data_IF_890831808392
#
_entry.id   IF_890831808392
#
_cell.length_a   1.000
_cell.length_b   1.000
_cell.length_c   1.000
_cell.angle_alpha   90.00
_cell.angle_beta   90.00
_cell.angle_gamma   90.00
#
_symmetry.space_group_name_H-M   'P 1'
#
loop_
_entity.id
_entity.type
_entity.pdbx_description
1 polymer ?
#
# COMPACT_ATOMS: atom_id res chain seq x y z
N UNK A 1 -3.47 12.54 -1.88
CA UNK A 1 -2.13 12.50 -0.86
C UNK A 1 -1.65 10.55 -0.83
N UNK A 2 -0.29 10.52 -0.48
CA UNK A 2 0.05 9.11 -1.24
C UNK A 2 0.52 8.81 0.49
N UNK A 3 -0.50 7.59 1.08
CA UNK A 3 0.44 6.82 2.25
C UNK A 3 1.17 5.90 1.91
N UNK A 4 2.23 6.16 3.20
CA UNK A 4 3.03 4.86 3.15
C UNK A 4 2.97 4.16 4.41
N UNK A 5 3.13 2.65 4.51
CA UNK A 5 3.42 2.05 5.50
C UNK A 5 4.54 1.44 5.94
N UNK A 6 5.35 2.76 6.84
CA UNK A 6 6.87 2.22 7.13
C UNK A 6 7.28 1.38 8.39
N UNK A 7 7.82 0.56 9.23
CA UNK A 7 8.31 0.65 10.59
C UNK A 7 8.88 1.94 11.18
N UNK A 8 8.92 2.82 10.41
CA UNK A 8 9.65 4.15 10.73
C UNK A 8 8.42 5.63 10.59
N UNK A 9 8.06 6.65 11.61
CA UNK A 9 7.17 7.47 11.59
C UNK A 9 7.99 9.23 10.61
N UNK A 10 7.81 9.34 9.30
CA UNK A 10 8.52 10.49 8.67
C UNK A 10 7.10 11.00 8.30
N UNK A 11 7.35 12.50 7.95
CA UNK A 11 6.55 13.62 7.35
C UNK A 11 6.73 14.28 7.03
N UNK A 12 6.91 13.89 5.01
CA UNK A 12 7.81 15.05 4.13
C UNK A 12 6.56 16.42 3.74
N UNK A 13 7.20 17.19 4.07
CA UNK A 13 5.76 18.39 3.67
C UNK A 13 6.21 18.97 2.24
N UNK A 14 5.18 18.88 1.23
CA UNK A 14 5.27 19.75 0.09
C UNK A 14 4.31 19.80 -0.60
N UNK A 15 4.53 20.00 -2.31
CA UNK A 15 3.37 19.86 -2.85
C UNK A 15 2.42 18.77 -3.37
N UNK A 16 3.68 17.65 -3.34
CA UNK A 16 3.07 16.63 -3.02
C UNK A 16 2.77 15.60 -1.55
N UNK A 17 1.62 15.67 -0.97
CA UNK A 17 2.05 15.01 1.07
C UNK A 17 2.01 13.80 0.44
N UNK A 18 3.26 13.35 0.85
CA UNK A 18 3.30 12.00 1.00
C UNK A 18 3.77 11.66 2.92
N UNK A 19 2.99 10.87 3.51
CA UNK A 19 2.50 10.90 4.95
C UNK A 19 2.94 9.26 5.26
N UNK A 20 4.37 9.14 5.91
CA UNK A 20 4.01 7.78 6.66
C UNK A 20 3.57 7.70 7.58
N UNK A 21 3.26 6.24 7.85
CA UNK A 21 2.94 5.34 8.72
C UNK A 21 2.61 4.24 9.39
N UNK A 22 2.32 3.73 10.50
CA UNK A 22 2.05 2.41 10.48
C UNK A 22 1.14 1.57 9.97
N UNK A 23 1.10 0.15 10.10
CA UNK A 23 -0.21 -0.45 9.87
C UNK A 23 -1.52 -0.41 11.23
N UNK A 24 -1.10 -0.12 12.13
CA UNK A 24 -2.11 0.51 13.28
C UNK A 24 -2.10 1.79 13.09
N UNK A 25 -1.62 2.95 12.34
CA UNK A 25 -2.05 3.94 12.20
C UNK A 25 -3.32 4.44 10.93
N UNK A 26 -2.99 3.30 9.80
CA UNK A 26 -3.95 3.07 8.84
C UNK A 26 -5.02 2.16 9.02
N UNK A 27 -4.57 1.68 9.85
CA UNK A 27 -6.46 1.26 10.47
C UNK A 27 -7.05 1.79 11.36
N UNK A 28 -6.45 2.52 12.22
CA UNK A 28 -7.67 3.57 12.51
C UNK A 28 -7.66 4.76 11.81
N UNK A 29 -7.56 5.12 11.25
CA UNK A 29 -8.06 5.52 10.24
C UNK A 29 -9.03 5.06 9.11
N UNK A 30 -8.84 4.09 8.76
CA UNK A 30 -9.73 3.31 8.17
C UNK A 30 -11.00 3.14 9.03
N UNK A 31 -11.04 3.27 10.18
CA UNK A 31 -12.11 3.35 11.07
C UNK A 31 -12.67 4.71 11.08
N UNK A 32 -11.74 5.34 11.28
CA UNK A 32 -12.81 7.01 10.98
C UNK A 32 -13.32 7.45 9.36
N UNK A 33 -12.26 7.17 8.47
CA UNK A 33 -12.54 7.15 7.00
C UNK A 33 -12.46 5.64 6.07
N UNK A 34 -13.91 4.89 5.99
CA UNK A 34 -13.43 3.69 5.43
C UNK A 34 -13.63 3.50 3.96
N UNK A 35 -13.77 4.32 3.03
CA UNK A 35 -12.50 4.71 2.06
C UNK A 35 -12.20 5.45 1.47
N UNK A 36 -11.41 5.73 2.56
CA UNK A 36 -9.66 6.56 2.91
C UNK A 36 -9.53 7.41 1.34
N UNK A 37 -10.95 8.14 1.74
CA UNK A 37 -11.28 9.36 0.66
C UNK A 37 -10.09 10.48 0.28
N UNK A 38 -9.28 10.74 1.44
CA UNK A 38 -8.30 11.75 1.76
C UNK A 38 -6.70 11.02 0.16
N UNK A 39 -6.89 9.78 0.64
CA UNK A 39 -5.60 8.88 -0.28
C UNK A 39 -6.23 8.90 -1.58
N UNK A 40 -4.75 8.86 -2.56
CA UNK A 40 -5.02 8.49 -3.51
C UNK A 40 -4.34 7.01 -4.17
N UNK A 41 -3.15 7.40 -3.49
CA UNK A 41 -2.27 6.34 -3.68
C UNK A 41 -2.20 5.73 -2.12
N UNK A 42 -1.91 4.03 -2.25
CA UNK A 42 -1.01 4.07 -0.39
C UNK A 42 -0.69 2.76 -1.23
N UNK A 43 0.90 2.79 -0.09
CA UNK A 43 1.95 1.80 -0.43
C UNK A 43 1.53 0.99 0.93
N UNK A 44 1.60 -0.31 0.43
CA UNK A 44 1.95 -1.17 2.11
C UNK A 44 3.72 -1.90 1.67
N UNK A 45 4.13 -1.14 2.64
CA UNK A 45 5.58 -2.22 2.46
C UNK A 45 5.80 -2.69 3.27
N UNK A 46 6.98 -3.86 2.78
CA UNK A 46 7.80 -4.92 3.88
C UNK A 46 6.17 -6.20 3.92
N UNK A 47 5.29 -6.47 2.83
CA UNK A 47 4.47 -6.96 2.76
C UNK A 47 4.95 -8.73 3.04
N UNK A 48 6.25 -8.92 3.13
CA UNK A 48 7.16 -10.23 3.00
C UNK A 48 7.16 -10.82 5.02
N UNK A 49 6.99 -9.34 5.68
CA UNK A 49 6.98 -9.83 6.89
C UNK A 49 5.66 -10.72 7.66
N UNK A 50 4.67 -10.58 6.92
CA UNK A 50 3.43 -11.66 7.19
C UNK A 50 2.97 -11.43 8.08
N UNK A 51 2.41 -10.32 8.85
CA UNK A 51 2.01 -9.90 10.14
C UNK A 51 0.81 -9.68 9.98
N UNK A 52 0.31 -10.39 11.18
CA UNK A 52 -1.88 -10.08 11.34
C UNK A 52 -1.77 -8.38 10.95
N UNK A 53 -1.13 -7.59 11.09
CA UNK A 53 -1.67 -6.34 10.87
C UNK A 53 -1.70 -5.97 9.36
N UNK A 54 -0.54 -6.60 8.81
CA UNK A 54 -0.33 -6.39 7.35
C UNK A 54 -1.89 -7.04 6.84
N UNK A 55 -1.60 -8.34 6.77
CA UNK A 55 -2.60 -9.41 6.73
C UNK A 55 -3.97 -8.21 6.56
N UNK A 56 -4.64 -8.30 7.76
CA UNK A 56 -6.06 -7.39 7.84
C UNK A 56 -5.77 -6.18 7.26
N UNK A 57 -4.80 -5.29 7.32
CA UNK A 57 -4.52 -4.21 6.54
C UNK A 57 -4.95 -4.66 4.86
N UNK A 58 -4.05 -5.60 4.49
CA UNK A 58 -4.53 -5.79 2.58
C UNK A 58 -5.87 -6.70 2.26
N UNK A 59 -6.38 -7.56 3.05
CA UNK A 59 -7.90 -8.12 3.50
C UNK A 59 -8.65 -6.69 3.11
N UNK A 60 -8.57 -5.61 3.65
CA UNK A 60 -9.23 -3.73 3.75
C UNK A 60 -9.62 -3.57 3.03
N UNK A 61 -8.55 -3.09 2.31
CA UNK A 61 -7.92 -2.51 0.79
C UNK A 61 -8.42 -3.12 -0.54
N UNK A 62 -8.58 -4.74 -0.45
CA UNK A 62 -8.98 -5.41 -1.51
C UNK A 62 -10.62 -5.22 -1.29
N UNK A 63 -10.70 -4.85 -0.61
CA UNK A 63 -12.51 -4.81 -0.17
C UNK A 63 -12.93 -3.08 -0.71
N UNK A 64 -12.02 -2.19 -0.34
CA UNK A 64 -12.00 -1.02 -0.34
C UNK A 64 -12.11 -0.70 -2.01
N UNK A 65 -10.95 -1.33 -2.64
CA UNK A 65 -10.90 -1.64 -4.31
C UNK A 65 -11.93 -1.38 -4.70
N UNK A 66 -13.16 -2.66 -4.42
CA UNK A 66 -13.88 -3.09 -5.35
C UNK A 66 -14.94 -1.54 -5.16
N UNK A 67 -14.63 -1.07 -4.30
CA UNK A 67 -16.04 0.13 -4.09
C UNK A 67 -15.03 1.47 -4.66
N UNK A 68 -14.05 1.66 -4.76
CA UNK A 68 -12.85 2.81 -5.20
C UNK A 68 -11.88 2.09 -6.35
N UNK A 69 -12.51 1.97 -7.31
CA UNK A 69 -11.30 1.42 -8.57
C UNK A 69 -10.20 2.32 -9.19
N UNK A 70 -10.46 3.56 -8.24
CA UNK A 70 -9.53 4.71 -8.45
C UNK A 70 -8.53 4.49 -7.68
N UNK A 71 -8.51 4.10 -6.92
CA UNK A 71 -8.03 4.23 -5.39
C UNK A 71 -6.43 2.67 -5.79
N UNK A 72 -5.20 3.37 -6.00
CA UNK A 72 -3.76 3.11 -6.94
C UNK A 72 -3.47 2.30 -4.91
N UNK A 73 -3.33 0.86 -5.50
CA UNK A 73 -2.48 0.48 -4.11
C UNK A 73 -0.85 -0.26 -4.74
N UNK A 74 -0.03 0.25 -3.87
CA UNK A 74 1.28 -0.39 -4.17
C UNK A 74 1.74 -1.54 -3.10
N UNK A 75 2.27 -2.71 -3.79
CA UNK A 75 2.29 -3.36 -2.24
C UNK A 75 3.99 -3.80 -2.65
N UNK A 76 4.69 -3.53 -1.61
CA UNK A 76 6.61 -3.55 -1.00
C UNK A 76 6.77 -4.75 -0.67
N UNK A 77 7.61 -5.77 -1.34
CA UNK A 77 8.28 -6.57 -0.54
C UNK A 77 9.75 -7.02 -0.86
N UNK A 78 10.66 -7.65 0.12
CA UNK A 78 11.42 -8.22 -0.25
C UNK A 78 12.02 -9.43 -0.61
N UNK A 79 11.15 -9.79 -1.07
CA UNK A 79 10.73 -11.64 -1.30
C UNK A 79 10.09 -11.38 -3.03
N UNK A 80 10.57 -12.98 -3.48
CA UNK A 80 10.29 -13.35 -4.55
C UNK A 80 8.93 -14.10 -4.95
N UNK A 81 9.07 -14.65 -3.12
CA UNK A 81 8.04 -15.47 -2.82
C UNK A 81 6.67 -15.48 -2.59
N UNK A 82 6.20 -13.94 -3.15
CA UNK A 82 5.09 -13.59 -2.53
C UNK A 82 3.89 -13.95 -3.76
N UNK A 83 3.55 -15.03 -4.11
CA UNK A 83 3.02 -15.66 -4.82
C UNK A 83 1.20 -15.89 -4.12
N UNK A 84 1.19 -15.56 -3.17
CA UNK A 84 0.21 -15.46 -2.09
C UNK A 84 -0.65 -14.53 -2.22
N UNK A 85 -0.07 -13.71 -2.20
CA UNK A 85 -0.26 -12.04 -2.43
C UNK A 85 -0.93 -11.57 -3.48
N UNK A 86 0.14 -11.73 -4.35
CA UNK A 86 -0.70 -11.87 -5.98
C UNK A 86 -1.22 -12.21 -6.42
N UNK A 87 -1.52 -13.58 -5.93
CA UNK A 87 -2.67 -14.50 -6.29
C UNK A 87 -3.88 -14.01 -6.05
N UNK A 88 -3.78 -12.98 -4.22
CA UNK A 88 -4.68 -12.48 -3.67
C UNK A 88 -5.63 -11.32 -4.77
N UNK A 89 -4.83 -10.34 -5.67
CA UNK A 89 -4.82 -9.45 -6.32
C UNK A 89 -5.32 -9.71 -7.66
N UNK A 90 -4.89 -11.17 -7.88
CA UNK A 90 -5.20 -10.98 -9.42
C UNK A 90 -6.45 -10.88 -10.34
N UNK A 91 -6.85 -10.26 -9.31
CA UNK A 91 -8.66 -10.00 -9.83
C UNK A 91 -8.73 -8.73 -11.44
N UNK A 92 -8.87 -9.00 -12.86
CA UNK A 92 -8.84 -7.95 -13.68
C UNK A 92 -8.90 -6.59 -13.48
N UNK A 93 -9.45 -5.96 -12.68
CA UNK A 93 -9.50 -4.45 -12.58
C UNK A 93 -8.98 -4.25 -11.04
N UNK A 94 -8.14 -4.97 -10.32
CA UNK A 94 -7.50 -4.66 -9.29
C UNK A 94 -6.08 -3.59 -9.58
N UNK A 95 -6.35 -2.26 -9.20
CA UNK A 95 -5.33 -1.49 -9.89
C UNK A 95 -4.29 -1.59 -8.75
N UNK A 96 -2.99 -2.78 -8.99
CA UNK A 96 -2.23 -3.36 -7.98
C UNK A 96 -1.31 -3.29 -8.73
N UNK A 97 0.19 -2.69 -8.32
CA UNK A 97 1.45 -2.86 -8.29
C UNK A 97 2.23 -3.37 -7.42
N UNK A 98 3.14 -4.84 -8.09
CA UNK A 98 3.75 -5.29 -6.87
C UNK A 98 5.33 -4.92 -7.14
N UNK A 99 6.09 -4.69 -6.25
CA UNK A 99 7.17 -3.99 -5.98
C UNK A 99 7.74 -4.69 -5.36
N UNK A 100 8.89 -5.61 -5.82
CA UNK A 100 9.90 -6.37 -5.04
C UNK A 100 11.51 -5.79 -5.41
N UNK A 101 12.05 -5.33 -3.93
CA UNK A 101 12.72 -4.76 -3.42
C UNK A 101 14.47 -5.73 -3.92
N UNK A 102 14.37 -6.81 -4.22
CA UNK A 102 15.62 -7.71 -4.37
C UNK A 102 16.06 -7.21 -5.72
N UNK A 103 15.37 -6.66 -6.51
CA UNK A 103 16.03 -6.51 -7.74
C UNK A 103 15.96 -5.34 -8.44
N UNK A 104 15.99 -4.18 -7.83
CA UNK A 104 16.34 -2.31 -8.33
C UNK A 104 15.89 -1.85 -6.87
N UNK A 105 16.61 -1.03 -6.53
CA UNK A 105 16.78 0.33 -5.84
C UNK A 105 16.24 1.38 -6.41
N UNK A 106 16.15 1.55 -7.62
CA UNK A 106 16.05 2.58 -8.91
C UNK A 106 14.04 3.28 -9.31
N UNK A 107 13.69 2.40 -9.25
CA UNK A 107 12.25 2.84 -9.92
C UNK A 107 11.74 3.78 -9.35
N UNK A 108 11.63 3.83 -7.93
CA UNK A 108 10.66 4.56 -7.03
C UNK A 108 10.34 6.11 -7.67
N UNK A 109 11.57 6.40 -8.36
CA UNK A 109 10.98 7.65 -9.26
C UNK A 109 10.19 7.80 -10.69
N UNK A 110 9.67 6.73 -11.01
CA UNK A 110 9.59 6.26 -12.50
C UNK A 110 7.65 6.22 -12.25
N UNK A 111 7.51 6.05 -11.08
CA UNK A 111 5.71 5.47 -11.04
C UNK A 111 4.82 6.64 -10.71
N UNK A 112 5.93 8.35 -10.67
CA UNK A 112 5.23 9.41 -10.08
C UNK A 112 4.77 10.75 -11.41
N UNK A 113 5.68 9.89 -12.64
CA UNK A 113 5.62 10.57 -13.95
C UNK A 113 3.95 10.07 -14.61
#
# INVERSE_FOLDING_TARGET
MIACTQPRRLAVQGITRIKFLTDGVLLREMMDDPLLSKYSVIMVDEAHERSISTDVVLGLLKKIQKRRPDLRLVISSATIEERPISSFFHSRNDQVIFWCFLLDKMILMLLFN
#
